data_IF_918790756620
#
_entry.id   IF_918790756620
#
_cell.length_a   1.000
_cell.length_b   1.000
_cell.length_c   1.000
_cell.angle_alpha   90.00
_cell.angle_beta   90.00
_cell.angle_gamma   90.00
#
_symmetry.space_group_name_H-M   'P 1'
#
loop_
_entity.id
_entity.type
_entity.pdbx_description
1 polymer ?
#
# COMPACT_ATOMS: atom_id res chain seq x y z
N UNK A 1 -3.87 22.38 -22.03
CA UNK A 1 -3.25 22.60 -20.23
C UNK A 1 -3.84 20.71 -20.09
N UNK A 2 -2.97 19.57 -20.14
CA UNK A 2 -3.39 18.31 -20.10
C UNK A 2 -4.37 17.81 -18.80
N UNK A 3 -5.35 17.93 -18.93
CA UNK A 3 -6.58 17.26 -17.64
C UNK A 3 -6.06 15.63 -18.13
N UNK A 4 -5.47 14.51 -17.44
CA UNK A 4 -5.58 13.50 -17.51
C UNK A 4 -6.69 13.05 -17.23
N UNK A 5 -7.38 12.06 -18.54
CA UNK A 5 -8.48 11.42 -18.00
C UNK A 5 -8.44 10.49 -16.91
N UNK A 6 -9.31 10.78 -16.24
CA UNK A 6 -9.68 10.00 -14.68
C UNK A 6 -10.34 8.53 -15.37
N UNK A 7 -9.77 7.87 -15.19
CA UNK A 7 -9.64 6.25 -15.81
C UNK A 7 -10.03 5.69 -14.49
N UNK A 8 -11.67 5.33 -14.77
CA UNK A 8 -12.12 4.57 -13.56
C UNK A 8 -11.67 3.01 -13.74
N UNK A 9 -11.89 2.63 -12.91
CA UNK A 9 -11.52 1.29 -12.24
C UNK A 9 -9.32 1.27 -12.34
N UNK A 10 -8.92 2.11 -13.03
CA UNK A 10 -7.30 1.96 -12.35
C UNK A 10 -7.04 2.45 -10.87
N UNK A 11 -6.94 1.29 -10.29
CA UNK A 11 -6.25 1.63 -9.00
C UNK A 11 -5.14 1.33 -8.88
N UNK A 12 -4.19 2.89 -8.88
CA UNK A 12 -3.22 3.10 -8.61
C UNK A 12 -2.08 2.00 -7.64
N UNK A 13 -0.81 2.25 -7.58
CA UNK A 13 0.19 1.26 -7.00
C UNK A 13 -0.37 1.74 -5.16
N UNK A 14 -0.85 0.74 -4.47
CA UNK A 14 -0.78 0.90 -2.86
C UNK A 14 -0.16 0.40 -2.39
N UNK A 15 0.73 1.02 -2.00
CA UNK A 15 2.10 0.56 -0.59
C UNK A 15 1.34 -0.10 0.31
N UNK A 16 1.87 -1.18 0.57
CA UNK A 16 0.65 -1.67 2.15
C UNK A 16 2.17 -2.41 2.86
N UNK A 17 2.09 -2.27 4.28
CA UNK A 17 3.20 -2.98 5.14
C UNK A 17 2.65 -4.34 5.37
N UNK A 18 3.55 -5.29 4.89
CA UNK A 18 3.55 -6.64 4.87
C UNK A 18 4.67 -7.55 6.37
N UNK A 19 3.88 -7.69 7.80
CA UNK A 19 4.71 -7.96 8.64
C UNK A 19 5.74 -9.25 8.37
N UNK A 20 6.03 -9.86 7.69
CA UNK A 20 6.68 -11.21 7.35
C UNK A 20 7.89 -11.06 6.26
N UNK A 21 7.77 -9.34 5.79
CA UNK A 21 8.63 -9.11 4.86
C UNK A 21 9.61 -7.60 5.27
N UNK A 22 10.70 -7.53 4.90
CA UNK A 22 11.68 -6.12 5.21
C UNK A 22 10.90 -4.60 4.29
N UNK A 23 10.13 -3.97 5.03
CA UNK A 23 9.30 -2.98 4.37
C UNK A 23 10.17 -1.68 4.90
N UNK A 24 10.34 -0.90 3.77
CA UNK A 24 10.60 0.12 3.36
C UNK A 24 10.18 1.26 3.26
N UNK A 25 10.21 2.41 3.94
CA UNK A 25 8.91 3.58 3.65
C UNK A 25 8.76 4.30 2.54
N UNK A 26 7.89 4.30 1.46
CA UNK A 26 7.95 4.91 0.60
C UNK A 26 8.29 6.51 0.09
N UNK A 27 7.89 7.22 1.31
CA UNK A 27 8.45 8.43 1.90
C UNK A 27 9.51 9.04 1.90
N UNK A 28 10.38 7.91 3.05
CA UNK A 28 11.81 8.09 2.96
C UNK A 28 12.60 7.08 3.41
N UNK A 29 12.60 6.23 2.62
CA UNK A 29 13.14 5.07 2.33
C UNK A 29 13.39 3.81 3.87
N UNK A 30 13.30 4.46 5.23
CA UNK A 30 13.31 3.90 6.46
C UNK A 30 12.60 2.59 6.57
N UNK A 31 12.79 1.52 7.87
CA UNK A 31 12.89 0.61 7.56
C UNK A 31 12.14 0.30 9.09
N UNK A 32 11.59 1.06 9.92
CA UNK A 32 11.06 1.02 11.30
C UNK A 32 9.96 1.63 11.50
N UNK A 33 9.35 1.10 12.20
CA UNK A 33 7.87 1.26 12.21
C UNK A 33 7.12 1.10 13.27
N UNK A 34 6.16 1.85 13.80
CA UNK A 34 5.07 1.54 14.76
C UNK A 34 3.86 0.97 14.08
N UNK A 35 4.08 -0.51 13.96
CA UNK A 35 2.62 -1.78 14.04
C UNK A 35 1.73 -1.43 14.59
N UNK A 36 0.50 -0.60 14.01
CA UNK A 36 -0.34 -0.84 14.73
C UNK A 36 -1.26 -1.75 14.58
N UNK A 37 -3.19 -2.08 14.92
CA UNK A 37 -3.93 -3.00 14.07
C UNK A 37 -4.17 -3.26 12.83
N UNK A 38 -4.56 -1.77 12.09
CA UNK A 38 -4.74 -1.75 10.88
C UNK A 38 -3.77 -1.10 10.15
N UNK A 39 -2.92 -0.11 10.76
CA UNK A 39 -1.87 0.62 9.90
C UNK A 39 -0.52 0.47 10.56
N UNK A 40 0.24 0.54 9.69
CA UNK A 40 1.83 0.61 10.60
C UNK A 40 2.75 2.09 10.25
N UNK A 41 2.80 2.68 10.90
CA UNK A 41 3.68 4.26 11.04
C UNK A 41 5.15 4.20 10.53
N UNK A 42 5.90 5.06 10.07
CA UNK A 42 7.37 5.03 9.69
C UNK A 42 7.82 5.91 10.92
N UNK A 43 8.50 5.14 11.65
CA UNK A 43 8.94 6.07 12.76
C UNK A 43 9.76 7.06 12.48
N UNK A 44 10.23 7.21 11.28
CA UNK A 44 11.29 8.74 11.00
C UNK A 44 10.52 9.47 10.26
N UNK A 45 9.64 9.67 9.43
CA UNK A 45 8.90 10.50 8.77
C UNK A 45 6.90 10.68 8.77
N UNK A 46 6.63 9.79 9.77
CA UNK A 46 5.29 9.91 10.36
C UNK A 46 4.11 9.30 8.94
N UNK A 47 4.70 8.61 7.63
CA UNK A 47 4.24 8.29 6.63
C UNK A 47 3.37 7.06 7.12
N UNK A 48 1.97 6.67 7.15
CA UNK A 48 1.26 5.04 7.64
C UNK A 48 0.82 4.59 6.22
N UNK A 49 1.54 3.28 6.04
CA UNK A 49 0.84 2.60 5.22
C UNK A 49 -0.33 1.59 6.25
N UNK A 50 -1.10 1.28 4.89
CA UNK A 50 -2.45 0.00 5.46
C UNK A 50 -1.69 -1.22 5.68
N UNK A 51 -1.86 -2.47 7.04
CA UNK A 51 -1.46 -3.84 7.21
C UNK A 51 -1.77 -4.28 6.13
N UNK A 52 -0.82 -5.47 5.33
CA UNK A 52 -1.74 -6.16 4.14
C UNK A 52 -2.09 -7.14 5.39
N UNK A 53 -3.81 -7.64 5.20
CA UNK A 53 -4.62 -8.62 5.57
C UNK A 53 -3.98 -9.68 4.63
N UNK A 54 -3.89 -10.82 5.13
CA UNK A 54 -3.04 -12.50 5.15
C UNK A 54 -3.81 -13.11 3.74
N UNK A 55 -5.08 -12.06 3.05
CA UNK A 55 -5.94 -12.39 2.43
C UNK A 55 -6.11 -11.64 1.47
N UNK A 56 -5.72 -10.59 0.92
CA UNK A 56 -6.08 -9.92 0.38
C UNK A 56 -4.76 -10.28 -1.72
N UNK A 57 -4.96 -11.16 -1.74
CA UNK A 57 -4.54 -11.96 -3.37
C UNK A 57 -5.10 -12.29 -4.06
N UNK A 58 -6.75 -12.07 -3.81
CA UNK A 58 -7.68 -12.19 -5.35
C UNK A 58 -8.40 -11.07 -5.60
N UNK A 59 -9.90 -11.31 -6.36
CA UNK A 59 -11.22 -10.49 -6.57
C UNK A 59 -10.76 -9.42 -7.15
N UNK A 60 -9.79 -8.92 -7.90
CA UNK A 60 -10.21 -8.73 -9.31
C UNK A 60 -9.83 -9.34 -10.59
N UNK A 61 -10.62 -9.32 -11.22
CA UNK A 61 -10.60 -9.90 -12.35
C UNK A 61 -9.65 -11.59 -13.01
N UNK A 62 -10.81 -12.38 -12.66
CA UNK A 62 -11.31 -13.54 -13.38
C UNK A 62 -12.57 -13.28 -14.21
N UNK A 63 -12.64 -12.26 -15.31
CA UNK A 63 -13.96 -11.37 -16.01
C UNK A 63 -13.76 -11.60 -17.37
N UNK A 64 -12.85 -12.10 -17.16
CA UNK A 64 -11.99 -12.19 -19.15
C UNK A 64 -11.96 -13.74 -19.63
N UNK A 65 -13.57 -13.78 -19.57
CA UNK A 65 -13.78 -15.24 -20.38
C UNK A 65 -14.44 -14.82 -21.65
#
# INVERSE_FOLDING_TARGET
MLHSPITLGQSGYRPMFRAEEVNRCPGCGGNHWYVGRITAECAFCGSALPIAASGARERGLAWAA
#
